data_IF_212144469003
#
_entry.id   IF_212144469003
#
_cell.length_a   1.000
_cell.length_b   1.000
_cell.length_c   1.000
_cell.angle_alpha   90.00
_cell.angle_beta   90.00
_cell.angle_gamma   90.00
#
_symmetry.space_group_name_H-M   'P 1'
#
loop_
_entity.id
_entity.type
_entity.pdbx_description
1 polymer ?
#
# COMPACT_ATOMS: atom_id res chain seq x y z
N UNK A 1 -26.38 13.58 23.54
CA UNK A 1 -26.33 12.50 23.08
C UNK A 1 -26.58 12.98 21.90
N UNK A 2 -26.19 14.22 20.81
CA UNK A 2 -26.56 14.40 19.85
C UNK A 2 -26.81 13.02 18.28
N UNK A 3 -28.07 13.11 17.90
CA UNK A 3 -28.38 11.73 16.87
C UNK A 3 -27.75 12.51 15.53
N UNK A 4 -26.79 11.40 15.36
CA UNK A 4 -26.45 11.56 13.55
C UNK A 4 -27.36 11.61 12.51
N UNK A 5 -27.90 12.11 11.80
CA UNK A 5 -28.75 12.23 10.83
C UNK A 5 -28.34 11.42 9.63
N UNK A 6 -28.98 10.87 8.90
CA UNK A 6 -28.88 9.85 7.71
C UNK A 6 -27.80 11.31 6.39
N UNK A 7 -28.19 12.02 6.57
CA UNK A 7 -27.53 13.14 6.18
C UNK A 7 -26.19 13.54 6.06
N UNK A 8 -26.28 13.63 7.49
CA UNK A 8 -24.58 13.58 7.98
C UNK A 8 -23.59 12.56 7.94
N UNK A 9 -23.90 11.50 7.83
CA UNK A 9 -23.12 10.29 7.49
C UNK A 9 -22.48 10.27 5.82
N UNK A 10 -23.91 10.30 5.07
CA UNK A 10 -23.91 10.78 3.59
C UNK A 10 -22.41 11.93 3.12
N UNK A 11 -22.53 12.85 3.84
CA UNK A 11 -21.70 13.96 3.75
C UNK A 11 -20.16 13.47 4.30
N UNK A 12 -20.33 12.79 5.13
CA UNK A 12 -18.88 12.83 5.86
C UNK A 12 -18.43 11.60 4.72
N UNK A 13 -19.04 10.30 4.63
CA UNK A 13 -18.27 9.30 3.38
C UNK A 13 -17.76 9.64 2.24
N UNK A 14 -18.79 10.73 1.47
CA UNK A 14 -18.28 12.15 0.45
C UNK A 14 -17.09 12.44 0.52
N UNK A 15 -16.64 13.21 2.06
CA UNK A 15 -15.52 14.04 2.29
C UNK A 15 -14.63 13.24 2.97
N UNK A 16 -14.67 11.73 3.03
CA UNK A 16 -13.54 10.76 3.40
C UNK A 16 -12.92 10.54 2.10
N UNK A 17 -13.86 9.68 1.51
CA UNK A 17 -13.44 9.74 -0.39
C UNK A 17 -12.72 10.44 -1.03
N UNK A 18 -13.35 11.94 -1.20
CA UNK A 18 -12.70 12.73 -1.61
C UNK A 18 -10.69 13.08 -1.32
N UNK A 19 -11.03 12.59 -0.13
CA UNK A 19 -9.50 13.43 0.90
C UNK A 19 -8.67 11.95 0.33
N UNK A 20 -9.04 10.37 -0.01
CA UNK A 20 -8.22 9.55 -0.08
C UNK A 20 -7.99 9.39 -1.52
N UNK A 21 -9.31 9.24 -2.35
CA UNK A 21 -8.90 8.57 -4.05
C UNK A 21 -7.71 9.37 -4.74
N UNK A 22 -6.96 10.34 -4.20
CA UNK A 22 -5.88 11.19 -4.68
C UNK A 22 -5.22 10.62 -4.75
N UNK A 23 -4.72 9.88 -3.53
CA UNK A 23 -3.65 8.73 -3.17
C UNK A 23 -3.93 7.40 -3.71
N UNK A 24 -5.09 6.92 -3.20
CA UNK A 24 -5.36 5.48 -3.60
C UNK A 24 -5.80 5.54 -4.60
N UNK A 25 -6.20 6.12 -5.84
CA UNK A 25 -6.45 5.46 -7.16
C UNK A 25 -4.71 6.32 -8.24
N UNK A 26 -3.86 6.83 -7.44
CA UNK A 26 -2.88 7.35 -8.06
C UNK A 26 -1.87 6.54 -8.15
N UNK A 27 -0.94 5.88 -9.43
CA UNK A 27 0.16 5.79 -9.43
C UNK A 27 1.59 5.47 -8.39
N UNK A 28 1.15 7.11 -8.36
CA UNK A 28 2.60 7.72 -7.62
C UNK A 28 3.47 7.41 -6.54
N UNK A 29 2.15 7.08 -5.67
CA UNK A 29 3.28 6.32 -3.95
C UNK A 29 3.13 4.55 -4.50
N UNK A 30 2.67 4.23 -5.33
CA UNK A 30 3.61 2.81 -5.35
C UNK A 30 4.57 2.55 -6.16
N UNK A 31 4.85 3.43 -7.21
CA UNK A 31 6.16 4.00 -7.64
C UNK A 31 6.42 4.23 -7.03
N UNK A 32 6.95 4.92 -5.77
CA UNK A 32 7.78 5.87 -5.10
C UNK A 32 8.30 3.65 -4.21
N UNK A 33 7.30 3.19 -3.59
CA UNK A 33 7.37 1.88 -3.07
C UNK A 33 7.90 1.04 -3.96
N UNK A 34 7.66 0.89 -5.25
CA UNK A 34 8.79 0.60 -6.13
C UNK A 34 10.50 0.30 -6.11
N UNK A 35 10.28 1.85 -6.46
CA UNK A 35 11.79 2.57 -6.29
C UNK A 35 12.60 2.23 -5.20
N UNK A 36 11.83 2.17 -4.10
CA UNK A 36 12.45 1.80 -2.39
C UNK A 36 12.85 0.61 -2.41
N UNK A 37 11.82 -0.44 -3.03
CA UNK A 37 12.60 -1.80 -3.34
C UNK A 37 13.78 -2.27 -3.83
N UNK A 38 13.82 -1.20 -5.44
CA UNK A 38 14.95 -1.42 -6.23
C UNK A 38 16.26 -0.82 -5.76
N UNK A 39 15.86 0.60 -5.03
CA UNK A 39 17.13 1.32 -4.42
C UNK A 39 17.78 0.35 -3.36
N UNK A 40 16.60 -0.38 -2.67
CA UNK A 40 17.18 -1.12 -1.66
C UNK A 40 18.50 -2.16 -2.00
N UNK A 41 18.52 -3.00 -2.99
CA UNK A 41 19.34 -3.96 -3.88
C UNK A 41 20.49 -3.52 -3.99
N UNK A 42 20.75 -1.22 -3.52
CA UNK A 42 22.49 -1.68 -3.30
C UNK A 42 22.70 -1.77 -1.90
N UNK A 43 21.86 -2.37 -1.04
CA UNK A 43 22.41 -2.88 0.02
C UNK A 43 22.47 -4.36 0.22
N UNK A 44 24.12 -4.67 0.75
CA UNK A 44 24.35 -5.87 0.29
C UNK A 44 23.20 -6.72 1.56
N UNK A 45 22.71 -7.79 0.96
CA UNK A 45 21.92 -8.93 2.11
C UNK A 45 22.51 -9.02 3.23
N UNK A 46 21.49 -9.58 4.17
CA UNK A 46 21.89 -9.36 5.75
C UNK A 46 20.74 -9.78 6.17
N UNK A 47 21.08 -10.74 7.52
CA UNK A 47 19.96 -11.45 8.10
C UNK A 47 19.14 -10.60 8.53
N UNK A 48 19.27 -9.21 8.73
CA UNK A 48 17.85 -8.50 9.56
C UNK A 48 17.13 -7.96 8.15
N UNK A 49 17.65 -8.17 6.91
CA UNK A 49 16.97 -7.46 5.57
C UNK A 49 16.52 -8.62 4.71
N UNK A 50 15.12 -8.06 3.61
CA UNK A 50 14.72 -9.24 3.43
C UNK A 50 16.07 -9.43 1.89
N UNK A 51 15.98 -10.93 1.28
CA UNK A 51 16.63 -11.36 0.68
C UNK A 51 16.43 -10.35 -1.07
N UNK A 52 17.89 -10.12 -1.62
CA UNK A 52 18.18 -9.41 -2.91
C UNK A 52 16.77 -9.80 -3.62
N UNK A 53 16.83 -10.91 -4.35
CA UNK A 53 15.38 -11.36 -4.89
C UNK A 53 14.21 -11.39 -4.19
N UNK A 54 13.79 -11.00 -3.03
CA UNK A 54 12.62 -10.93 -2.91
C UNK A 54 12.38 -9.89 -2.86
N UNK A 55 13.35 -8.65 -2.50
CA UNK A 55 13.33 -7.05 -3.16
C UNK A 55 13.22 -6.74 -4.42
N UNK A 56 13.45 -7.56 -5.31
CA UNK A 56 13.38 -7.15 -6.70
C UNK A 56 12.44 -7.89 -7.03
N UNK A 57 11.51 -8.78 -6.66
CA UNK A 57 10.35 -9.25 -6.63
C UNK A 57 9.19 -8.22 -6.25
N UNK A 58 8.98 -8.14 -5.30
CA UNK A 58 8.16 -7.02 -4.81
C UNK A 58 8.02 -6.24 -5.49
N UNK A 59 10.01 -5.45 -6.00
CA UNK A 59 10.07 -3.50 -6.78
C UNK A 59 9.56 -4.32 -8.36
N UNK A 60 9.39 -4.73 -8.58
CA UNK A 60 8.38 -5.62 -10.26
C UNK A 60 7.04 -5.70 -10.09
N UNK A 61 6.45 -6.21 -8.72
CA UNK A 61 5.11 -5.99 -8.24
C UNK A 61 4.23 -5.29 -8.75
N UNK A 62 5.37 -3.84 -7.65
CA UNK A 62 4.80 -2.68 -7.29
C UNK A 62 4.99 -1.72 -8.75
N UNK A 63 5.63 -2.11 -9.31
CA UNK A 63 6.20 -1.07 -10.63
C UNK A 63 4.59 -2.09 -11.54
N UNK A 64 4.38 -3.08 -11.72
CA UNK A 64 3.33 -3.63 -12.21
C UNK A 64 1.77 -2.98 -11.83
N UNK A 65 1.96 -2.90 -10.55
CA UNK A 65 0.46 -2.37 -9.73
C UNK A 65 0.68 -1.18 -10.34
N UNK A 66 1.76 -0.09 -10.07
CA UNK A 66 1.72 1.36 -10.70
C UNK A 66 1.18 1.43 -12.22
N UNK A 67 1.66 0.28 -13.05
CA UNK A 67 1.13 0.49 -14.44
C UNK A 67 -0.04 0.27 -14.62
N UNK A 68 -1.08 -0.57 -14.34
CA UNK A 68 -2.43 -1.20 -14.06
C UNK A 68 -2.94 0.21 -13.28
N UNK A 69 -2.39 0.62 -12.29
CA UNK A 69 -3.43 2.50 -11.86
C UNK A 69 -2.87 3.24 -13.05
N UNK A 70 -1.89 3.43 -13.84
CA UNK A 70 -1.22 4.44 -14.80
C UNK A 70 -2.71 4.34 -16.06
N UNK A 71 -3.13 2.67 -16.30
CA UNK A 71 -4.15 2.57 -17.51
C UNK A 71 -5.76 2.82 -16.73
N UNK A 72 -5.53 3.81 -15.73
CA UNK A 72 -7.05 3.85 -14.99
C UNK A 72 -7.61 2.91 -14.61
N UNK A 73 -7.54 1.77 -14.59
CA UNK A 73 -7.45 0.37 -13.43
C UNK A 73 -7.46 0.31 -12.17
N UNK A 74 -7.86 1.36 -11.22
CA UNK A 74 -8.20 1.52 -9.96
C UNK A 74 -8.52 0.27 -9.06
N UNK A 75 -9.36 -0.27 -9.67
CA UNK A 75 -9.98 -1.95 -8.72
C UNK A 75 -8.41 -2.96 -8.71
N UNK A 76 -8.37 -3.25 -9.86
CA UNK A 76 -6.90 -4.23 -9.98
C UNK A 76 -5.97 -3.73 -9.40
N UNK A 77 -5.37 -2.21 -9.86
CA UNK A 77 -3.93 -1.78 -9.46
C UNK A 77 -4.05 -1.88 -7.46
N UNK A 78 -4.81 -0.90 -7.27
CA UNK A 78 -5.11 -0.50 -5.71
C UNK A 78 -5.43 -2.34 -5.30
N UNK A 79 -6.19 -3.54 -5.75
CA UNK A 79 -6.15 -4.87 -5.08
C UNK A 79 -4.89 -5.54 -5.35
N UNK A 80 -3.79 -5.46 -6.21
CA UNK A 80 -2.99 -6.13 -6.42
C UNK A 80 -2.26 -5.62 -5.21
N UNK A 81 -1.91 -3.77 -5.20
CA UNK A 81 -1.12 -3.17 -4.41
C UNK A 81 -0.95 -3.44 -2.88
N UNK A 82 -2.36 -3.86 -2.25
CA UNK A 82 -2.91 -4.24 -1.27
C UNK A 82 -2.49 -5.66 -0.73
N UNK A 83 -2.52 -6.65 -1.76
CA UNK A 83 -2.33 -7.86 -1.65
C UNK A 83 -1.15 -8.05 -1.66
N UNK A 84 -0.02 -8.13 -2.35
CA UNK A 84 1.35 -7.54 -1.98
C UNK A 84 1.92 -6.77 -0.90
N UNK A 85 1.45 -5.62 -0.40
CA UNK A 85 1.87 -5.17 0.81
C UNK A 85 1.47 -6.25 1.74
N UNK A 86 0.25 -6.44 2.35
CA UNK A 86 -0.07 -7.39 3.38
C UNK A 86 1.28 -8.85 3.19
N UNK A 87 1.39 -9.60 1.80
CA UNK A 87 1.73 -10.56 2.10
C UNK A 87 3.67 -10.18 2.16
N UNK A 88 3.96 -8.96 1.96
CA UNK A 88 5.47 -8.46 2.17
C UNK A 88 5.51 -8.39 3.91
N UNK A 89 4.28 -7.59 4.40
CA UNK A 89 4.15 -7.56 6.12
C UNK A 89 4.13 -8.64 6.49
N UNK A 90 3.40 -9.28 6.20
CA UNK A 90 3.44 -11.07 6.80
C UNK A 90 4.48 -11.68 6.97
N UNK A 91 5.82 -11.33 5.86
CA UNK A 91 6.60 -12.23 5.74
C UNK A 91 7.91 -11.19 6.73
N UNK A 92 8.05 -10.11 6.53
CA UNK A 92 8.91 -9.24 6.95
C UNK A 92 8.73 -8.78 8.39
N UNK A 93 7.63 -7.76 8.24
CA UNK A 93 7.37 -6.88 9.65
C UNK A 93 7.52 -7.26 11.31
N UNK A 94 7.02 -8.64 11.57
CA UNK A 94 8.10 -8.85 13.10
C UNK A 94 9.82 -8.75 12.66
N UNK A 95 10.21 -9.36 11.68
CA UNK A 95 11.63 -9.67 11.64
C UNK A 95 12.26 -8.31 11.55
N UNK A 96 11.45 -6.98 10.62
CA UNK A 96 11.91 -5.68 10.48
C UNK A 96 11.72 -4.75 12.72
N UNK A 97 11.14 -5.65 13.08
CA UNK A 97 10.63 -4.66 14.46
C UNK A 97 11.53 -5.67 15.15
N UNK A 98 11.97 -6.63 15.00
CA UNK A 98 12.59 -7.60 16.31
C UNK A 98 13.83 -7.32 16.46
N UNK A 99 14.96 -6.87 17.51
CA UNK A 99 16.36 -6.24 17.44
C UNK A 99 16.84 -7.73 16.91
N UNK A 100 18.70 -7.68 16.08
CA UNK A 100 18.85 -6.35 15.78
C UNK A 100 17.73 -5.92 14.40
N UNK A 101 17.82 -4.59 14.66
CA UNK A 101 16.95 -3.57 13.63
C UNK A 101 17.97 -3.16 12.56
N UNK A 102 17.32 -3.01 11.46
CA UNK A 102 18.04 -2.46 10.01
C UNK A 102 17.50 -1.26 9.68
N UNK A 103 17.94 -0.33 9.54
CA UNK A 103 16.98 0.86 9.32
C UNK A 103 16.33 0.83 7.67
N UNK A 104 17.37 0.22 6.75
CA UNK A 104 16.40 -0.37 5.37
C UNK A 104 15.28 -1.65 5.45
N UNK A 105 15.18 -2.36 6.69
CA UNK A 105 13.77 -2.89 6.65
C UNK A 105 12.59 -2.63 7.64
N UNK A 106 13.17 -1.60 8.18
CA UNK A 106 11.95 -0.32 8.61
C UNK A 106 11.76 0.35 7.37
N UNK A 107 12.47 0.92 6.86
CA UNK A 107 11.79 1.50 5.96
C UNK A 107 10.94 1.14 4.94
N UNK A 108 11.73 -0.34 4.38
CA UNK A 108 10.74 -0.86 3.35
C UNK A 108 9.32 -1.59 4.24
N UNK A 109 9.10 -1.98 5.21
CA UNK A 109 7.95 -2.23 6.57
C UNK A 109 6.92 -0.97 6.52
N UNK A 110 7.58 0.17 6.83
CA UNK A 110 6.99 1.76 6.98
C UNK A 110 5.98 1.47 5.20
N UNK A 111 7.33 2.00 4.40
CA UNK A 111 6.63 2.17 3.37
C UNK A 111 5.75 1.33 2.68
N UNK A 112 5.65 0.09 3.28
CA UNK A 112 4.42 -1.16 2.24
C UNK A 112 3.61 -0.72 3.62
N UNK A 113 3.44 -0.86 4.78
CA UNK A 113 2.33 -0.53 5.81
C UNK A 113 1.51 0.48 5.44
N UNK A 114 2.49 1.91 4.63
CA UNK A 114 1.62 3.22 4.31
C UNK A 114 1.14 2.65 3.00
N UNK A 115 1.41 2.19 2.18
CA UNK A 115 0.77 1.46 0.54
C UNK A 115 -0.09 0.32 0.89
N UNK A 116 -0.10 -0.13 2.05
CA UNK A 116 -1.52 -1.21 2.24
C UNK A 116 -3.12 -0.42 2.50
N UNK A 117 -2.45 0.84 3.60
CA UNK A 117 -3.52 1.38 4.31
C UNK A 117 -4.08 2.27 3.42
N UNK A 118 -3.05 2.99 2.63
CA UNK A 118 -3.95 3.76 1.19
C UNK A 118 -4.50 2.83 -0.10
N UNK A 119 -3.74 2.25 -0.06
CA UNK A 119 -4.47 1.22 -1.67
C UNK A 119 -6.08 0.63 -0.72
N UNK A 120 -5.62 0.00 0.18
CA UNK A 120 -6.50 -0.79 1.01
C UNK A 120 -7.97 -0.34 1.07
N UNK A 121 -7.46 0.80 1.69
CA UNK A 121 -8.86 1.48 1.79
C UNK A 121 -9.60 2.03 0.89
N UNK A 122 -8.98 2.26 -0.56
CA UNK A 122 -9.61 1.79 -1.97
C UNK A 122 -10.56 0.59 -1.80
N UNK A 123 -9.64 -0.61 -2.32
CA UNK A 123 -10.25 -1.22 -2.23
C UNK A 123 -11.23 -2.10 -1.29
N UNK A 124 -11.03 -2.33 -0.29
CA UNK A 124 -11.94 -2.47 0.93
C UNK A 124 -12.88 -1.82 1.47
N UNK A 125 -13.33 -0.20 1.35
CA UNK A 125 -14.11 0.80 1.90
C UNK A 125 -14.69 1.35 0.65
N UNK A 126 -14.16 2.01 -0.10
CA UNK A 126 -14.43 2.89 -1.17
C UNK A 126 -15.19 2.55 -2.23
N UNK A 127 -14.28 0.79 -2.47
CA UNK A 127 -14.82 0.93 -3.60
C UNK A 127 -16.33 -0.54 -3.34
N UNK A 128 -16.37 -0.97 -1.92
CA UNK A 128 -17.46 -1.77 -2.17
C UNK A 128 -18.77 -0.99 -1.38
N UNK A 129 -18.58 0.03 -1.39
CA UNK A 129 -19.92 1.12 -1.31
C UNK A 129 -20.31 1.40 -2.22
N UNK A 130 -19.93 1.47 -3.53
CA UNK A 130 -20.21 1.85 -4.73
C UNK A 130 -20.78 0.32 -5.39
N UNK A 131 -20.21 -0.33 -5.02
CA UNK A 131 -21.13 -1.78 -5.78
C UNK A 131 -22.40 -1.92 -4.96
N UNK A 132 -22.66 -1.12 -3.99
CA UNK A 132 -23.86 -1.42 -3.27
C UNK A 132 -24.87 -0.31 -3.21
N UNK A 133 -24.32 0.76 -3.75
CA UNK A 133 -25.88 1.89 -4.26
C UNK A 133 -26.49 1.33 -5.85
#
# INVERSE_FOLDING_TARGET
MSSVTPQDTVKNATTYASLVRPYSQSPKPVWGLASLFFTSLLVPPRPEIPPLLLRACFGAIFTGAGHVLSCGDARNGSGITTAWSLTYLLINLRKSLTPPRHPVSLALSGATLASAAIYGTEYFVLQKDEERQ
#
